data_IF_437669259450
#
_entry.id   IF_437669259450
#
_cell.length_a   1.000
_cell.length_b   1.000
_cell.length_c   1.000
_cell.angle_alpha   90.00
_cell.angle_beta   90.00
_cell.angle_gamma   90.00
#
_symmetry.space_group_name_H-M   'P 1'
#
loop_
_entity.id
_entity.type
_entity.pdbx_description
1 polymer ?
#
# COMPACT_ATOMS: atom_id res chain seq x y z
N UNK A 1 7.76 17.01 0.64
CA UNK A 1 7.64 18.57 1.27
C UNK A 1 5.94 18.03 1.94
N UNK A 2 5.48 17.74 3.12
CA UNK A 2 4.21 17.20 3.35
C UNK A 2 3.56 18.62 4.37
N UNK A 3 2.83 19.40 3.48
CA UNK A 3 2.55 20.75 4.37
C UNK A 3 1.10 19.70 4.88
N UNK A 4 1.45 20.09 6.34
CA UNK A 4 0.69 19.84 7.66
C UNK A 4 -0.27 20.49 7.36
N UNK A 5 -1.99 20.22 7.23
CA UNK A 5 -3.10 21.26 7.72
C UNK A 5 -3.36 22.30 8.71
N UNK A 6 -2.18 22.19 9.81
CA UNK A 6 -1.97 22.79 11.09
C UNK A 6 -1.42 24.31 10.17
N UNK A 7 -0.64 24.06 9.26
CA UNK A 7 0.36 25.21 9.08
C UNK A 7 0.20 25.68 7.29
N UNK A 8 -0.54 24.65 7.08
CA UNK A 8 -1.30 25.36 5.24
C UNK A 8 -1.61 26.55 5.15
N UNK A 9 -0.97 27.63 4.41
CA UNK A 9 -1.60 28.80 4.15
C UNK A 9 -3.40 29.40 3.52
N UNK A 10 -2.99 28.05 2.51
CA UNK A 10 -4.99 27.68 2.42
C UNK A 10 -5.92 27.59 3.20
N UNK A 11 -5.37 27.05 4.44
CA UNK A 11 -6.67 26.89 5.56
C UNK A 11 -7.79 27.89 5.78
N UNK A 12 -8.85 27.28 5.15
CA UNK A 12 -10.27 27.65 5.69
C UNK A 12 -10.77 28.49 4.13
N UNK A 13 -10.02 29.21 3.62
CA UNK A 13 -10.30 29.25 2.09
C UNK A 13 -10.88 28.46 1.60
N UNK A 14 -10.24 27.18 0.98
CA UNK A 14 -10.07 26.01 -0.25
C UNK A 14 -10.12 24.88 1.03
N UNK A 15 -10.23 24.48 2.05
CA UNK A 15 -10.56 23.59 2.69
C UNK A 15 -11.28 22.48 1.97
N UNK A 16 -12.69 22.96 1.98
CA UNK A 16 -13.75 21.76 1.26
C UNK A 16 -13.26 21.57 0.12
N UNK A 17 -12.47 21.75 -0.76
CA UNK A 17 -12.19 21.15 -2.21
C UNK A 17 -10.53 20.82 -2.21
N UNK A 18 -10.01 21.00 -0.78
CA UNK A 18 -8.37 20.58 -0.83
C UNK A 18 -8.22 18.59 -1.06
N UNK A 19 -7.47 18.39 -2.11
CA UNK A 19 -7.08 16.93 -2.30
C UNK A 19 -6.36 16.13 -0.75
N UNK A 20 -6.42 17.14 0.05
CA UNK A 20 -6.03 16.21 1.67
C UNK A 20 -7.26 15.94 2.22
N UNK A 21 -8.12 16.85 2.09
CA UNK A 21 -9.75 16.38 2.63
C UNK A 21 -9.90 15.35 2.13
N UNK A 22 -10.11 15.02 0.89
CA UNK A 22 -10.54 13.81 -0.06
C UNK A 22 -9.57 12.63 -0.23
N UNK A 23 -8.37 12.56 0.19
CA UNK A 23 -7.74 11.50 0.78
C UNK A 23 -7.68 11.16 2.21
N UNK A 24 -8.32 12.43 3.41
CA UNK A 24 -8.59 11.70 4.80
C UNK A 24 -10.09 11.01 4.10
N UNK A 25 -10.97 11.73 3.72
CA UNK A 25 -12.49 11.46 4.36
C UNK A 25 -13.01 10.15 3.06
N UNK A 26 -11.24 9.51 1.75
CA UNK A 26 -11.58 8.17 1.80
C UNK A 26 -11.38 7.36 2.37
N UNK A 27 -12.93 6.61 2.34
CA UNK A 27 -12.87 5.45 2.92
C UNK A 27 -11.44 4.52 3.06
N UNK A 28 -11.31 4.27 3.73
CA UNK A 28 -10.17 3.10 4.22
C UNK A 28 -10.40 2.02 3.41
N UNK A 29 -9.51 1.60 2.74
CA UNK A 29 -10.07 0.44 1.51
C UNK A 29 -9.61 -0.47 2.53
N UNK A 30 -10.36 -1.21 3.49
CA UNK A 30 -10.25 -1.89 4.80
C UNK A 30 -9.97 -3.23 4.02
N UNK A 31 -10.60 -3.59 3.00
CA UNK A 31 -10.67 -4.77 1.87
C UNK A 31 -9.65 -4.45 0.92
N UNK A 32 -8.21 -4.75 1.05
CA UNK A 32 -6.99 -5.15 0.18
C UNK A 32 -7.32 -6.41 -0.20
N UNK A 33 -6.54 -7.16 -1.09
CA UNK A 33 -6.80 -8.53 -1.25
C UNK A 33 -6.42 -9.34 0.13
N UNK A 34 -7.21 -10.22 0.01
CA UNK A 34 -6.53 -11.22 1.51
C UNK A 34 -5.44 -11.83 1.16
N UNK A 35 -4.58 -12.26 1.85
CA UNK A 35 -3.65 -13.40 1.92
C UNK A 35 -4.49 -14.82 1.57
N UNK A 36 -4.14 -15.42 0.27
CA UNK A 36 -4.36 -16.74 0.28
C UNK A 36 -3.57 -17.53 1.00
N UNK A 37 -3.61 -19.15 1.13
CA UNK A 37 -3.24 -19.64 2.09
C UNK A 37 -1.64 -20.22 1.16
N UNK A 38 -1.60 -20.11 -0.10
CA UNK A 38 -0.57 -20.32 -1.00
C UNK A 38 0.29 -18.84 -1.06
N UNK A 39 -0.29 -18.02 -0.86
CA UNK A 39 0.38 -16.55 -0.68
C UNK A 39 1.37 -16.28 0.55
N UNK A 40 0.85 -16.93 1.76
CA UNK A 40 1.55 -17.23 2.67
C UNK A 40 2.58 -18.21 3.16
N UNK A 41 2.43 -19.38 1.75
CA UNK A 41 3.67 -20.26 1.32
C UNK A 41 4.84 -19.86 0.81
N UNK A 42 4.31 -19.15 -0.20
CA UNK A 42 5.52 -18.17 -1.13
C UNK A 42 6.34 -16.85 -0.23
N UNK A 43 5.73 -16.64 0.62
CA UNK A 43 6.32 -15.80 1.83
C UNK A 43 7.07 -15.97 2.82
N UNK A 44 6.87 -17.46 3.61
CA UNK A 44 7.54 -17.88 4.35
C UNK A 44 8.32 -18.64 3.74
N UNK A 45 8.45 -19.45 2.19
CA UNK A 45 9.37 -19.73 1.28
C UNK A 45 10.79 -18.87 1.31
N UNK A 46 10.42 -17.48 0.58
CA UNK A 46 11.10 -16.49 0.44
C UNK A 46 12.14 -15.76 1.59
N UNK A 47 11.49 -15.95 2.99
CA UNK A 47 11.48 -15.65 4.31
C UNK A 47 12.79 -16.59 4.46
N UNK A 48 12.50 -17.73 4.31
CA UNK A 48 13.82 -19.14 4.77
C UNK A 48 14.80 -19.21 3.95
N UNK A 49 14.54 -18.48 2.78
CA UNK A 49 15.58 -18.86 1.90
C UNK A 49 16.69 -17.15 2.06
N UNK A 50 16.18 -16.29 2.76
CA UNK A 50 17.22 -15.12 2.99
C UNK A 50 17.07 -13.93 2.15
N UNK A 51 15.85 -14.28 1.40
CA UNK A 51 15.51 -13.14 -0.03
C UNK A 51 14.29 -12.38 0.60
N UNK A 52 13.96 -12.17 1.93
CA UNK A 52 12.71 -11.26 2.75
C UNK A 52 13.25 -11.34 3.82
N UNK A 53 13.27 -9.97 4.80
CA UNK A 53 13.86 -10.22 5.98
C UNK A 53 12.22 -10.39 6.97
N UNK A 54 12.08 -10.96 8.14
CA UNK A 54 10.90 -11.05 8.93
C UNK A 54 9.69 -9.93 9.16
N UNK A 55 11.02 -8.26 9.08
CA UNK A 55 10.03 -6.98 9.44
C UNK A 55 9.72 -6.89 8.20
N UNK A 56 9.99 -7.33 7.00
CA UNK A 56 9.30 -6.98 5.65
C UNK A 56 8.17 -7.76 5.21
N UNK A 57 8.61 -9.05 5.41
CA UNK A 57 7.54 -9.63 5.33
C UNK A 57 6.11 -9.65 6.61
N UNK A 58 5.94 -9.05 7.83
CA UNK A 58 5.33 -8.71 8.51
C UNK A 58 4.51 -7.68 8.04
N UNK A 59 5.01 -6.63 7.12
CA UNK A 59 4.23 -5.21 7.01
C UNK A 59 4.26 -5.53 5.34
N UNK A 60 4.21 -6.71 4.59
CA UNK A 60 3.90 -7.18 2.90
C UNK A 60 2.61 -6.65 3.25
N UNK A 61 2.14 -6.13 1.74
CA UNK A 61 0.75 -6.03 1.36
C UNK A 61 1.08 -6.71 0.25
N UNK A 62 -0.16 -7.54 0.04
CA UNK A 62 -0.94 -7.73 -1.10
C UNK A 62 -1.41 -6.64 -2.33
N UNK A 63 -0.77 -6.75 -3.72
CA UNK A 63 -1.54 -5.71 -4.52
C UNK A 63 -1.64 -7.20 -5.66
N UNK A 64 -2.80 -6.80 -6.22
CA UNK A 64 -3.40 -7.45 -7.56
C UNK A 64 -2.94 -6.70 -8.96
N UNK A 65 -1.52 -6.71 -9.19
CA UNK A 65 -1.53 -6.02 -10.87
C UNK A 65 -1.85 -6.59 -11.64
N UNK A 66 -2.92 -6.11 -12.44
CA UNK A 66 -3.23 -7.05 -13.92
C UNK A 66 -1.70 -7.38 -14.84
N UNK A 67 -1.66 -8.91 -15.05
CA UNK A 67 -0.43 -8.92 -15.37
C UNK A 67 -0.38 -8.97 -16.76
N UNK A 68 -0.36 -8.08 -17.31
CA UNK A 68 0.01 -7.25 -19.31
C UNK A 68 1.58 -7.30 -18.97
N UNK A 69 2.12 -8.62 -19.39
CA UNK A 69 3.72 -8.32 -19.73
C UNK A 69 4.73 -9.10 -19.65
N UNK A 70 4.80 -9.45 -18.02
CA UNK A 70 5.98 -10.45 -17.64
C UNK A 70 5.74 -11.44 -18.18
N UNK A 71 7.06 -11.79 -19.16
CA UNK A 71 7.70 -12.73 -20.01
C UNK A 71 8.79 -13.50 -18.84
N UNK A 72 8.48 -14.78 -18.29
CA UNK A 72 9.20 -15.27 -17.65
C UNK A 72 10.44 -15.93 -18.65
N UNK A 73 11.76 -15.24 -17.79
CA UNK A 73 12.95 -15.51 -18.58
C UNK A 73 13.52 -17.02 -18.12
N UNK A 74 13.04 -18.49 -19.35
CA UNK A 74 13.32 -19.60 -18.67
C UNK A 74 14.57 -19.80 -19.14
#
# INVERSE_FOLDING_TARGET
MLITCGSCPARGRACDTCVMKTFLDMPAVTSGPVWEEEDHRVLDMLCSAGLVGDEDAASALLESAPFAGLRAAV
#
